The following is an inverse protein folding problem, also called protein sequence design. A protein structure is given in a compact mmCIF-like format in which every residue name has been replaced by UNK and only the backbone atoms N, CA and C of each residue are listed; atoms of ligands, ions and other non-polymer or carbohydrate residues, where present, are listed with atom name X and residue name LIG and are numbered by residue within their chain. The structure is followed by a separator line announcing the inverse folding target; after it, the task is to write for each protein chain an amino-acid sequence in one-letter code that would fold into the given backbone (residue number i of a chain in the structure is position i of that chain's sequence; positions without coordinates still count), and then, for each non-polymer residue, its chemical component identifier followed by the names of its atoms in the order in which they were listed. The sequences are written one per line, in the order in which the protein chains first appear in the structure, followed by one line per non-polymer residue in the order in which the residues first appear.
data_IF_161544689676
#
_entry.id   IF_161544689676
#
_cell.length_a   1.000
_cell.length_b   1.000
_cell.length_c   1.000
_cell.angle_alpha   90.00
_cell.angle_beta   90.00
_cell.angle_gamma   90.00
#
_symmetry.space_group_name_H-M   'P 1'
#
loop_
_entity.id
_entity.type
_entity.pdbx_description
1 polymer ?
#
# COMPACT_ATOMS: atom_id res chain seq x y z
N UNK A 1 -5.51 -20.21 6.28
CA UNK A 1 -5.09 -19.33 6.09
C UNK A 1 -5.49 -18.68 5.65
N UNK A 2 -5.84 -16.54 6.33
CA UNK A 2 -6.27 -16.09 6.13
C UNK A 2 -5.86 -14.64 5.38
N UNK A 3 -6.04 -14.72 4.47
CA UNK A 3 -6.29 -13.21 3.73
C UNK A 3 -6.72 -11.86 3.54
N UNK A 4 -6.45 -10.59 4.06
CA UNK A 4 -7.13 -9.55 3.95
C UNK A 4 -7.12 -8.83 2.55
N UNK A 5 -8.01 -8.54 2.22
CA UNK A 5 -8.28 -7.06 0.80
C UNK A 5 -8.58 -6.01 1.53
N UNK A 6 -7.36 -5.50 1.69
CA UNK A 6 -7.52 -4.15 1.75
C UNK A 6 -7.86 -2.91 1.17
N UNK A 7 -8.58 -2.18 1.01
CA UNK A 7 -8.84 -1.75 -0.03
C UNK A 7 -8.85 0.52 0.13
N UNK A 8 -8.65 0.58 -0.76
CA UNK A 8 -7.80 2.21 -0.04
C UNK A 8 -8.46 3.28 -1.06
N UNK A 9 -9.22 4.72 -1.10
CA UNK A 9 -10.07 5.44 -2.23
C UNK A 9 -8.69 5.96 -2.31
N UNK A 10 -8.06 6.65 -3.42
CA UNK A 10 -7.23 7.33 -3.68
C UNK A 10 -7.48 8.88 -3.35
N UNK A 11 -7.19 9.48 -2.44
CA UNK A 11 -7.34 11.05 -2.48
C UNK A 11 -7.04 11.86 -3.51
N UNK A 12 -6.52 11.70 -4.90
CA UNK A 12 -6.86 12.90 -5.42
C UNK A 12 -7.35 12.43 -6.45
N UNK A 13 -7.69 10.88 -7.15
CA UNK A 13 -8.76 10.81 -8.11
C UNK A 13 -9.91 9.76 -7.67
N UNK A 14 -9.89 9.48 -6.41
CA UNK A 14 -10.85 8.42 -6.28
C UNK A 14 -10.92 7.50 -6.22
N UNK A 15 -9.65 6.51 -7.33
CA UNK A 15 -10.01 5.10 -7.79
C UNK A 15 -9.75 4.29 -6.14
N UNK A 16 -10.18 3.33 -6.13
CA UNK A 16 -9.92 2.44 -5.04
C UNK A 16 -8.87 1.07 -5.49
N UNK A 17 -8.50 1.63 -4.35
CA UNK A 17 -7.03 0.07 -5.01
C UNK A 17 -7.25 -0.97 -4.01
N UNK A 18 -7.02 -1.62 -4.34
CA UNK A 18 -7.19 -3.20 -3.46
C UNK A 18 -5.71 -3.66 -3.00
N UNK A 19 -5.27 -4.07 -2.28
CA UNK A 19 -4.56 -4.96 -1.57
C UNK A 19 -4.14 -6.33 -0.95
N UNK A 20 -3.92 -7.60 -1.74
CA UNK A 20 -4.29 -8.73 -0.56
C UNK A 20 -3.04 -8.61 0.15
N UNK A 21 -3.39 -8.89 1.57
CA UNK A 21 -2.47 -9.26 2.29
C UNK A 21 -2.18 -10.44 3.09
N UNK A 22 -1.43 -11.03 4.02
CA UNK A 22 -1.82 -12.56 4.75
C UNK A 22 -2.18 -11.58 6.18
N UNK A 23 -2.90 -12.10 6.80
CA UNK A 23 -3.49 -11.17 8.10
C UNK A 23 -2.83 -11.45 8.94
N UNK A 24 -1.42 -12.57 9.06
CA UNK A 24 -0.62 -12.42 10.44
C UNK A 24 0.38 -11.20 9.97
N UNK A 25 0.75 -10.89 8.14
CA UNK A 25 1.17 -9.52 8.32
C UNK A 25 0.88 -8.71 8.35
N UNK A 26 -0.29 -8.70 8.41
CA UNK A 26 -0.90 -7.13 8.28
C UNK A 26 -1.10 -6.82 10.22
N UNK A 27 -1.10 -7.62 10.85
CA UNK A 27 -1.17 -7.32 12.22
C UNK A 27 0.37 -7.05 12.73
N UNK A 28 1.29 -7.49 12.29
CA UNK A 28 2.55 -7.29 12.71
C UNK A 28 2.82 -5.75 11.95
N UNK A 29 2.35 -5.55 10.95
CA UNK A 29 2.68 -4.32 11.00
C UNK A 29 1.73 -3.34 11.35
N UNK A 30 0.83 -3.70 11.37
CA UNK A 30 -0.02 -2.63 13.20
C UNK A 30 0.26 -2.42 14.35
N UNK A 31 0.98 -3.32 14.61
CA UNK A 31 1.58 -3.66 16.16
C UNK A 31 3.07 -2.62 16.38
N UNK A 32 3.38 -2.20 14.83
CA UNK A 32 4.70 -1.43 14.79
C UNK A 32 5.43 -2.02 14.28
N UNK A 33 5.81 -3.37 13.56
CA UNK A 33 6.67 -4.09 12.75
C UNK A 33 6.72 -2.68 11.26
N UNK A 34 8.11 -3.27 10.75
CA UNK A 34 7.88 -2.03 9.72
C UNK A 34 7.14 -2.69 8.55
N UNK A 35 6.47 -2.06 7.56
CA UNK A 35 5.35 -2.92 6.63
C UNK A 35 6.44 -3.87 5.79
N UNK A 36 7.95 -3.48 5.13
CA UNK A 36 8.71 -4.25 4.31
C UNK A 36 9.05 -5.79 5.03
N UNK A 37 9.15 -5.67 6.28
CA UNK A 37 9.05 -6.61 7.19
C UNK A 37 8.12 -7.69 7.58
N UNK A 38 7.13 -6.66 8.24
CA UNK A 38 5.78 -7.85 8.13
C UNK A 38 5.29 -8.35 6.94
N UNK A 39 5.27 -7.38 5.65
CA UNK A 39 4.50 -7.73 4.74
C UNK A 39 5.53 -7.76 3.12
N UNK A 40 7.03 -8.88 3.07
CA UNK A 40 8.29 -8.50 2.22
C UNK A 40 7.86 -8.97 0.82
N UNK A 41 6.37 -9.92 0.89
CA UNK A 41 5.35 -9.90 -0.38
C UNK A 41 5.14 -9.45 -1.70
N UNK A 42 4.80 -7.96 -0.77
CA UNK A 42 4.29 -6.93 -1.31
C UNK A 42 5.44 -5.95 -2.08
N UNK A 43 4.56 -5.55 -3.45
CA UNK A 43 5.72 -4.60 -4.32
C UNK A 43 5.69 -3.14 -3.83
N UNK A 44 6.49 -2.47 -4.18
CA UNK A 44 6.31 -0.99 -3.81
C UNK A 44 5.57 -0.33 -3.95
N UNK A 45 4.83 -0.74 -4.84
CA UNK A 45 3.47 0.23 -5.40
C UNK A 45 2.21 -0.29 -4.42
N UNK A 46 2.54 -1.86 -4.05
CA UNK A 46 0.83 -1.91 -2.94
C UNK A 46 1.58 -1.56 -1.77
N UNK A 47 2.84 -1.07 -1.26
CA UNK A 47 3.49 -0.73 0.19
C UNK A 47 2.80 1.00 0.17
N UNK A 48 3.00 1.66 -0.74
CA UNK A 48 2.57 3.19 -0.74
C UNK A 48 0.78 3.15 -0.90
N UNK A 49 0.11 2.01 -1.48
CA UNK A 49 -0.91 2.10 -1.36
C UNK A 49 -1.41 2.18 0.12
N UNK A 50 -0.95 0.85 1.06
CA UNK A 50 -1.02 0.37 2.32
C UNK A 50 -0.84 1.61 2.90
N UNK A 51 0.67 2.22 2.77
CA UNK A 51 1.06 3.14 4.08
C UNK A 51 0.25 4.85 3.81
N UNK A 52 0.01 5.11 2.25
CA UNK A 52 -0.75 6.49 1.83
C UNK A 52 -1.90 6.00 1.01
N UNK A 53 -2.33 5.29 0.77
CA UNK A 53 -3.31 5.19 -0.31
C UNK A 53 -3.69 5.66 -1.42
N UNK A 54 -2.47 6.29 -1.86
CA UNK A 54 -2.52 7.12 -3.41
C UNK A 54 -2.03 5.96 -3.87
N UNK A 55 -3.08 6.06 -5.40
CA UNK A 55 -2.79 5.09 -6.28
C UNK A 55 -1.69 5.11 -7.07
N UNK A 56 -0.79 4.35 -7.73
CA UNK A 56 0.24 4.58 -8.36
C UNK A 56 0.47 5.61 -9.60
N UNK A 57 -0.79 5.70 -9.88
CA UNK A 57 -0.58 6.66 -11.30
C UNK A 57 -0.98 8.26 -10.55
N UNK A 58 -1.32 8.31 -9.26
CA UNK A 58 -1.28 9.78 -8.90
C UNK A 58 -0.19 9.82 -7.96
N UNK A 59 0.88 8.50 -7.37
CA UNK A 59 2.05 8.86 -6.57
C UNK A 59 2.83 9.50 -7.63
N UNK A 60 2.69 8.66 -9.00
CA UNK A 60 3.68 9.36 -10.12
C UNK A 60 3.41 10.82 -10.23
N UNK A 61 2.16 11.61 -10.40
CA UNK A 61 2.15 12.25 -11.02
C UNK A 61 2.46 14.01 -9.83
N UNK A 62 2.09 12.99 -8.82
CA UNK A 62 2.70 14.20 -7.33
C UNK A 62 4.02 14.06 -6.87
N UNK A 63 4.35 12.98 -7.02
CA UNK A 63 5.35 12.60 -6.11
C UNK A 63 7.18 12.66 -7.50
N UNK A 64 6.67 11.75 -8.39
CA UNK A 64 7.48 10.89 -9.36
C UNK A 64 8.55 11.77 -10.03
N UNK A 65 8.13 13.02 -10.27
CA UNK A 65 8.58 13.84 -10.91
C UNK A 65 10.10 14.14 -10.88
N UNK A 66 10.07 13.98 -10.39
CA UNK A 66 11.54 14.91 -10.21
C UNK A 66 12.49 14.60 -11.06
N UNK A 67 12.69 13.98 -11.63
CA UNK A 67 13.42 13.84 -11.69
C UNK A 67 13.69 14.39 -12.51
N UNK A 68 14.20 14.74 -12.93
CA UNK A 68 15.27 14.34 -13.58
C UNK A 68 15.30 14.78 -13.82
#
# INVERSE_FOLDING_TARGET
MTALLITKPCPYCGTVSKVGVPESGYRQWKSGTRIQDALPMLTEDEREILMSGVCPKCWDEVFGEVNL
#
